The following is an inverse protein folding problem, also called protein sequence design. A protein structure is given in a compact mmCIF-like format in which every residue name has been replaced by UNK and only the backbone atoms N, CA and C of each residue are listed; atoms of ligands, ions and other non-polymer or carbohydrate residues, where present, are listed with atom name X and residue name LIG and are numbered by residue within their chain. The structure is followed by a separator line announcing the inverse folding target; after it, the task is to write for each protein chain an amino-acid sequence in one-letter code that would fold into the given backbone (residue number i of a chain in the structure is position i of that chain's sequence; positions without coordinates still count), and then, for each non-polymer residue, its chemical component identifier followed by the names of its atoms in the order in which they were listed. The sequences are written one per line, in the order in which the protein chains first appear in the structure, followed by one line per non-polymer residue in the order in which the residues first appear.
data_IF_596514673344
#
_entry.id   IF_596514673344
#
_cell.length_a   1.000
_cell.length_b   1.000
_cell.length_c   1.000
_cell.angle_alpha   90.00
_cell.angle_beta   90.00
_cell.angle_gamma   90.00
#
_symmetry.space_group_name_H-M   'P 1'
#
loop_
_entity.id
_entity.type
_entity.pdbx_description
1 polymer ?
#
# COMPACT_ATOMS: atom_id res chain seq x y z
N UNK A 1 -9.25 -14.32 -26.16
CA UNK A 1 -7.88 -13.65 -25.22
C UNK A 1 -7.97 -14.57 -23.91
N UNK A 2 -7.07 -15.51 -23.26
CA UNK A 2 -7.29 -15.73 -22.21
C UNK A 2 -7.58 -14.65 -20.85
N UNK A 3 -8.19 -14.92 -20.21
CA UNK A 3 -8.04 -14.56 -18.89
C UNK A 3 -7.14 -14.20 -17.78
N UNK A 4 -6.16 -13.06 -17.73
CA UNK A 4 -4.91 -13.39 -16.73
C UNK A 4 -5.39 -14.29 -15.38
N UNK A 5 -4.25 -15.20 -15.25
CA UNK A 5 -4.29 -16.00 -14.07
C UNK A 5 -3.90 -15.59 -12.73
N UNK A 6 -4.42 -15.84 -11.67
CA UNK A 6 -4.61 -15.41 -10.61
C UNK A 6 -3.46 -15.49 -10.29
N UNK A 7 -2.67 -14.99 -9.69
CA UNK A 7 -1.47 -15.00 -8.48
C UNK A 7 -1.14 -14.35 -7.14
N UNK A 8 -1.40 -16.15 -6.40
CA UNK A 8 -1.64 -16.33 -5.56
C UNK A 8 -0.22 -15.68 -4.38
N UNK A 9 0.01 -14.75 -3.73
CA UNK A 9 0.79 -14.71 -2.49
C UNK A 9 0.96 -14.73 -1.71
N UNK A 10 1.98 -15.35 -1.49
CA UNK A 10 2.02 -16.07 0.08
C UNK A 10 2.62 -14.62 1.46
N UNK A 11 2.19 -15.40 2.79
CA UNK A 11 2.58 -14.35 3.77
C UNK A 11 3.78 -13.93 3.38
N UNK A 12 4.77 -14.86 3.58
CA UNK A 12 6.17 -14.65 2.84
C UNK A 12 6.56 -13.28 1.93
N UNK A 13 5.99 -13.70 0.38
CA UNK A 13 5.92 -12.73 -0.60
C UNK A 13 5.41 -11.31 0.51
N UNK A 14 4.20 -11.31 1.43
CA UNK A 14 4.26 -9.95 1.90
C UNK A 14 4.90 -9.40 2.99
N UNK A 15 5.63 -10.62 3.40
CA UNK A 15 6.45 -9.70 4.88
C UNK A 15 7.96 -9.32 3.88
N UNK A 16 8.04 -9.70 2.88
CA UNK A 16 9.47 -9.67 1.91
C UNK A 16 8.95 -8.41 1.51
N UNK A 17 7.92 -7.91 0.76
CA UNK A 17 7.51 -6.43 0.55
C UNK A 17 7.46 -5.53 1.47
N UNK A 18 7.31 -6.18 2.71
CA UNK A 18 6.83 -4.89 3.94
C UNK A 18 8.64 -4.38 4.30
N UNK A 19 9.44 -5.78 4.13
CA UNK A 19 11.34 -5.48 4.47
C UNK A 19 11.68 -4.39 3.76
N UNK A 20 11.19 -4.86 2.26
CA UNK A 20 11.39 -3.56 1.07
C UNK A 20 11.39 -2.16 1.36
N UNK A 21 10.12 -2.09 1.83
CA UNK A 21 9.77 -0.50 2.37
C UNK A 21 10.21 -0.05 2.89
N UNK A 22 10.74 -0.92 4.44
CA UNK A 22 11.51 -0.98 5.73
C UNK A 22 13.03 0.06 4.63
N UNK A 23 13.48 -0.84 4.46
CA UNK A 23 14.92 -0.56 3.46
C UNK A 23 14.69 0.24 2.39
N UNK A 24 13.97 0.52 2.26
CA UNK A 24 14.15 2.10 1.26
C UNK A 24 14.09 3.32 2.37
N UNK A 25 12.59 3.32 2.85
CA UNK A 25 12.88 4.62 3.92
C UNK A 25 14.28 4.51 5.04
N UNK A 26 14.83 3.50 4.91
CA UNK A 26 15.81 3.54 5.55
C UNK A 26 16.91 4.08 5.14
N UNK A 27 16.90 3.97 3.60
CA UNK A 27 18.18 4.51 2.74
C UNK A 27 17.91 5.90 2.01
N UNK A 28 16.94 6.47 2.43
CA UNK A 28 16.54 7.58 2.11
C UNK A 28 16.60 8.35 3.40
N UNK A 29 16.82 8.13 4.37
CA UNK A 29 16.02 8.22 6.26
C UNK A 29 15.00 9.63 6.58
N UNK A 30 14.24 8.49 5.76
CA UNK A 30 12.39 9.03 5.99
C UNK A 30 11.94 7.97 7.65
N UNK A 31 11.63 9.04 8.45
CA UNK A 31 11.19 8.22 9.55
C UNK A 31 9.92 8.80 9.97
N UNK A 32 8.66 7.83 9.62
CA UNK A 32 7.30 8.33 9.90
C UNK A 32 6.88 8.63 10.94
N UNK A 33 6.25 9.33 11.59
CA UNK A 33 5.51 9.69 12.67
C UNK A 33 4.98 9.20 13.13
N UNK A 34 3.99 8.11 12.45
CA UNK A 34 2.81 7.83 12.55
C UNK A 34 2.02 6.98 10.96
N UNK A 35 1.80 5.55 11.36
CA UNK A 35 1.08 4.74 9.96
C UNK A 35 0.36 4.57 10.22
N UNK A 36 -0.76 4.49 8.88
CA UNK A 36 -1.97 4.36 8.62
C UNK A 36 -2.40 3.42 7.63
N UNK A 37 -3.65 3.12 7.03
CA UNK A 37 -3.53 1.96 6.22
C UNK A 37 -5.27 2.00 5.44
N UNK A 38 -4.83 1.94 4.37
CA UNK A 38 -6.13 2.04 3.33
C UNK A 38 -7.04 0.63 3.80
N UNK A 39 -8.27 0.66 4.32
CA UNK A 39 -9.14 -0.36 4.72
C UNK A 39 -9.06 -1.18 3.37
N UNK A 40 -9.35 -1.89 2.93
CA UNK A 40 -9.31 -3.51 4.37
C UNK A 40 -7.59 -4.04 4.44
N UNK A 41 -7.02 -4.13 2.97
CA UNK A 41 -6.21 -4.51 2.55
C UNK A 41 -4.46 -3.97 3.59
N UNK A 42 -4.58 -2.74 3.03
CA UNK A 42 -3.95 -1.53 3.01
C UNK A 42 -3.50 -1.83 5.59
N UNK A 43 -4.69 -2.30 5.47
CA UNK A 43 -4.66 -2.43 7.35
C UNK A 43 -3.73 -3.58 7.54
N UNK A 44 -3.15 -4.31 6.84
CA UNK A 44 -2.62 -5.60 7.70
C UNK A 44 -1.06 -5.24 7.36
N UNK A 45 -0.44 -4.63 6.20
CA UNK A 45 0.30 -4.32 5.61
C UNK A 45 0.98 -2.98 6.71
N UNK A 46 0.60 -1.86 7.03
CA UNK A 46 0.02 -0.87 7.88
C UNK A 46 0.77 -1.40 9.30
N UNK A 47 -0.45 -2.33 9.76
CA UNK A 47 0.06 -2.80 11.08
C UNK A 47 1.54 -4.27 11.16
N UNK A 48 1.70 -4.33 10.35
CA UNK A 48 3.49 -5.19 9.95
C UNK A 48 4.34 -4.08 10.01
N UNK A 49 4.10 -2.58 9.42
CA UNK A 49 5.18 -2.04 9.75
C UNK A 49 5.12 -1.29 10.27
N UNK A 50 4.07 -0.68 11.18
CA UNK A 50 4.08 -0.25 12.64
C UNK A 50 4.52 -0.96 13.40
N UNK A 51 4.44 -2.40 13.66
CA UNK A 51 5.33 -3.10 14.52
C UNK A 51 6.59 -3.29 14.06
N UNK A 52 7.24 -3.10 13.08
CA UNK A 52 8.23 -3.46 12.87
C UNK A 52 9.61 -2.32 12.99
N UNK A 53 8.63 -1.35 12.66
CA UNK A 53 10.16 -0.06 12.71
C UNK A 53 9.30 0.72 14.38
N UNK A 54 8.32 0.08 14.81
CA UNK A 54 8.27 0.32 16.63
C UNK A 54 7.25 2.06 16.48
N UNK A 55 6.50 2.30 15.16
CA UNK A 55 5.83 3.36 14.88
C UNK A 55 4.38 3.54 15.24
N UNK A 56 3.80 4.36 15.76
CA UNK A 56 2.14 4.10 16.33
C UNK A 56 1.54 4.22 14.69
N UNK A 57 0.74 3.25 15.16
CA UNK A 57 -0.40 2.94 14.19
C UNK A 57 -2.20 4.09 14.62
N UNK A 58 -2.54 4.83 13.71
CA UNK A 58 -3.81 5.34 13.95
C UNK A 58 -4.87 5.16 12.49
N UNK A 59 -5.91 4.77 12.66
CA UNK A 59 -7.02 4.88 11.64
C UNK A 59 -6.71 6.11 10.77
N UNK A 60 -7.02 5.72 9.34
CA UNK A 60 -7.20 6.92 8.00
C UNK A 60 -7.69 8.33 8.74
N UNK A 61 -8.70 7.84 9.04
CA UNK A 61 -10.00 9.07 9.72
C UNK A 61 -9.15 9.94 10.64
N UNK A 62 -8.75 9.42 11.21
CA UNK A 62 -7.72 10.45 12.41
C UNK A 62 -7.04 10.88 12.07
N UNK A 63 -6.15 9.86 11.07
CA UNK A 63 -5.29 10.86 10.14
C UNK A 63 -6.07 12.36 9.62
N UNK A 64 -6.67 11.98 8.76
CA UNK A 64 -7.27 13.02 8.18
C UNK A 64 -7.43 14.54 9.12
N UNK A 65 -7.74 14.57 10.17
CA UNK A 65 -7.63 16.01 11.35
C UNK A 65 -6.10 16.29 11.43
N UNK A 66 -4.99 15.79 11.16
CA UNK A 66 -4.38 16.04 11.64
C UNK A 66 -3.86 17.26 10.30
N UNK A 67 -2.64 18.59 10.92
CA UNK A 67 -1.99 19.40 10.08
C UNK A 67 -1.18 18.86 9.07
N UNK A 68 -1.11 19.65 7.72
CA UNK A 68 -0.66 19.08 7.18
C UNK A 68 0.73 18.65 7.09
N UNK A 69 1.80 19.05 8.03
CA UNK A 69 3.34 18.74 8.61
C UNK A 69 3.11 17.81 8.77
N UNK A 70 2.42 16.79 9.63
CA UNK A 70 2.04 15.50 10.14
C UNK A 70 2.15 14.62 9.24
N UNK A 71 0.47 15.05 8.32
CA UNK A 71 0.60 14.19 7.31
C UNK A 71 1.20 14.11 6.25
N UNK A 72 2.46 14.51 5.78
CA UNK A 72 3.63 14.40 5.32
C UNK A 72 4.52 13.72 6.03
N UNK A 73 4.54 13.53 7.14
CA UNK A 73 4.92 12.50 7.97
C UNK A 73 4.42 11.08 8.41
N UNK A 74 3.21 11.54 8.09
CA UNK A 74 2.51 10.16 7.87
C UNK A 74 2.52 9.45 6.76
N UNK A 75 2.64 7.89 7.14
CA UNK A 75 2.92 6.68 6.05
C UNK A 75 1.70 6.79 6.03
N UNK A 76 0.83 6.15 5.17
CA UNK A 76 -0.34 5.57 4.69
C UNK A 76 -0.09 4.59 3.67
N UNK A 77 -0.69 3.56 4.08
CA UNK A 77 -0.26 1.72 3.43
C UNK A 77 -1.31 1.80 2.92
N UNK A 78 -1.02 0.40 1.67
CA UNK A 78 -2.21 0.17 1.11
C UNK A 78 -1.40 -1.34 0.61
N UNK A 79 -2.28 -2.25 -0.11
CA UNK A 79 -1.66 -3.40 -0.72
C UNK A 79 -1.47 -2.79 -1.81
N UNK A 80 -2.08 -2.78 -2.71
CA UNK A 80 -2.03 -2.36 -4.00
C UNK A 80 -2.18 -1.02 -4.49
N UNK A 81 -1.38 -0.42 -5.00
CA UNK A 81 -1.32 0.95 -6.36
C UNK A 81 -1.88 0.43 -7.44
N UNK A 82 -3.23 0.03 -7.56
CA UNK A 82 -3.78 -0.20 -8.79
C UNK A 82 -4.16 0.55 -10.05
N UNK A 83 -5.14 1.59 -9.82
CA UNK A 83 -5.22 2.65 -10.88
C UNK A 83 -4.34 4.11 -10.51
N UNK A 84 -3.87 4.12 -9.44
CA UNK A 84 -3.19 4.76 -8.72
C UNK A 84 -4.63 6.46 -8.31
N UNK A 85 -5.54 5.83 -8.51
CA UNK A 85 -6.62 7.57 -7.97
C UNK A 85 -6.73 7.41 -6.83
N UNK A 86 -6.69 6.47 -5.67
CA UNK A 86 -7.11 6.53 -4.51
C UNK A 86 -5.67 7.00 -3.58
N UNK A 87 -4.36 6.80 -4.38
CA UNK A 87 -3.31 6.88 -3.71
C UNK A 87 -2.75 8.37 -4.48
N UNK A 88 -3.87 8.69 -5.48
CA UNK A 88 -3.45 10.09 -5.88
C UNK A 88 -4.02 11.07 -4.80
N UNK A 89 -5.19 10.92 -4.78
CA UNK A 89 -5.91 11.99 -3.58
C UNK A 89 -5.70 11.54 -2.44
N UNK A 90 -5.25 10.75 -1.69
CA UNK A 90 -3.96 10.54 -0.44
C UNK A 90 -3.10 11.74 -0.84
N UNK A 91 -2.32 11.82 -1.85
CA UNK A 91 -1.03 12.63 -1.63
C UNK A 91 -1.51 13.78 -2.20
N UNK A 92 -2.29 14.42 -2.96
CA UNK A 92 -2.69 15.53 -2.98
C UNK A 92 -3.80 15.84 -1.67
N UNK A 93 -4.22 15.26 -0.37
CA UNK A 93 -4.00 15.64 1.19
C UNK A 93 -2.84 15.66 1.75
N UNK A 94 -1.51 15.40 1.17
CA UNK A 94 -0.36 16.15 1.98
C UNK A 94 0.32 14.65 2.19
N UNK A 95 -0.37 13.28 2.50
CA UNK A 95 -0.16 12.30 2.91
C UNK A 95 0.94 11.52 1.69
N UNK A 96 1.99 10.55 2.47
CA UNK A 96 3.06 9.91 1.74
C UNK A 96 2.53 8.54 2.06
N UNK A 97 2.72 7.94 0.45
CA UNK A 97 2.08 6.50 0.43
C UNK A 97 3.28 5.61 0.07
N UNK A 98 3.05 4.39 0.88
CA UNK A 98 3.46 3.21 0.48
C UNK A 98 2.44 2.16 0.21
N UNK A 99 3.11 1.11 -0.85
CA UNK A 99 2.51 -0.22 -0.86
C UNK A 99 2.91 -1.04 -0.99
N UNK A 100 2.81 -2.62 -0.78
CA UNK A 100 3.26 -3.40 -1.15
C UNK A 100 4.12 -4.12 -2.78
N UNK A 101 2.82 -3.42 -3.49
CA UNK A 101 2.87 -3.30 -4.48
C UNK A 101 2.14 -2.61 -5.24
N UNK A 102 2.66 -1.89 -6.78
CA UNK A 102 1.98 -1.19 -7.75
C UNK A 102 1.86 -1.54 -8.68
N UNK A 103 0.53 -1.33 -10.15
CA UNK A 103 0.90 -1.72 -11.48
C UNK A 103 1.88 -0.61 -12.13
N UNK A 104 2.34 -0.97 -13.21
CA UNK A 104 3.16 0.11 -14.13
C UNK A 104 2.38 0.97 -14.42
N UNK A 105 1.28 0.34 -15.22
CA UNK A 105 -0.20 1.67 -15.70
C UNK A 105 -0.54 2.66 -14.50
N UNK A 106 -0.25 2.18 -13.24
CA UNK A 106 -0.86 3.22 -12.07
C UNK A 106 -0.52 4.71 -12.57
N UNK A 107 -1.34 5.62 -12.21
CA UNK A 107 -1.26 7.20 -12.71
C UNK A 107 -0.73 7.64 -11.74
N UNK A 108 -0.19 6.79 -10.27
CA UNK A 108 1.12 7.28 -9.23
C UNK A 108 1.64 6.39 -9.13
N UNK A 109 2.83 6.73 -8.67
CA UNK A 109 4.28 5.50 -8.53
C UNK A 109 4.21 6.45 -6.96
N UNK A 110 3.82 4.93 -5.88
CA UNK A 110 3.85 5.06 -4.40
C UNK A 110 5.46 5.99 -4.08
N UNK A 111 5.39 6.40 -3.40
CA UNK A 111 6.67 7.14 -2.19
C UNK A 111 7.84 5.68 -2.54
N UNK A 112 7.27 4.86 -1.79
CA UNK A 112 7.89 3.71 -1.91
C UNK A 112 6.78 2.51 -1.44
N UNK A 113 7.61 1.49 -2.12
CA UNK A 113 6.86 0.04 -2.59
C UNK A 113 7.90 -1.10 -2.71
N UNK A 114 7.02 -2.09 -2.33
CA UNK A 114 8.06 -3.41 -2.65
C UNK A 114 8.01 -4.02 -4.02
N UNK A 115 7.16 -4.23 -4.81
CA UNK A 115 7.06 -5.02 -5.96
C UNK A 115 6.55 -3.94 -7.20
N UNK A 116 7.06 -3.87 -8.23
CA UNK A 116 6.30 -3.24 -9.72
C UNK A 116 5.59 -4.77 -10.22
N UNK A 117 4.35 -4.68 -10.55
CA UNK A 117 3.78 -5.65 -11.22
C UNK A 117 2.98 -5.40 -12.26
N UNK A 118 3.33 -6.48 -13.72
CA UNK A 118 2.43 -5.93 -14.73
C UNK A 118 0.91 -5.50 -14.76
N UNK A 119 1.02 -4.89 -15.86
CA UNK A 119 -0.51 -4.70 -16.38
C UNK A 119 -1.66 -5.81 -16.59
N UNK A 120 -0.81 -7.10 -16.45
CA UNK A 120 -2.12 -8.01 -16.82
C UNK A 120 -1.96 -8.79 -15.03
N UNK A 121 -1.22 -8.34 -14.35
CA UNK A 121 -0.99 -9.54 -13.19
C UNK A 121 -2.37 -9.46 -12.15
N UNK A 122 -3.00 -10.69 -11.98
CA UNK A 122 -4.13 -10.45 -10.97
C UNK A 122 -3.75 -11.25 -9.68
N UNK A 123 -3.11 -10.19 -8.82
CA UNK A 123 -2.79 -10.35 -7.66
C UNK A 123 -3.76 -10.50 -6.40
N UNK A 124 -3.75 -11.95 -5.85
CA UNK A 124 -4.64 -12.68 -4.91
C UNK A 124 -3.65 -12.28 -3.30
N UNK A 125 -4.45 -11.40 -2.57
CA UNK A 125 -3.11 -11.70 -1.50
C UNK A 125 -3.20 -12.72 -0.15
N UNK A 126 -2.74 -12.93 0.83
CA UNK A 126 -3.25 -14.23 1.44
C UNK A 126 -4.26 -14.08 2.28
N UNK A 127 -4.42 -12.62 2.44
CA UNK A 127 -5.69 -12.37 3.83
C UNK A 127 -6.77 -12.80 3.04
N UNK A 128 -7.24 -12.59 1.17
CA UNK A 128 -8.30 -12.95 0.77
C UNK A 128 -8.55 -14.53 0.67
N UNK A 129 -9.79 -14.38 0.15
CA UNK A 129 -10.23 -15.79 -0.61
C UNK A 129 -10.30 -15.70 -2.00
N UNK A 130 -10.09 -17.31 -2.28
CA UNK A 130 -10.19 -17.03 -3.98
C UNK A 130 -11.80 -16.39 -3.92
N UNK A 131 -12.72 -16.63 -3.65
CA UNK A 131 -14.18 -16.38 -3.79
C UNK A 131 -14.51 -14.75 -3.68
N UNK A 132 -12.79 -14.31 -2.82
CA UNK A 132 -13.77 -12.65 -2.16
C UNK A 132 -13.59 -11.57 -3.96
N UNK A 133 -14.70 -10.89 -3.57
CA UNK A 133 -14.73 -9.78 -4.97
C UNK A 133 -13.71 -8.68 -4.44
N UNK A 134 -12.51 -9.13 -5.13
CA UNK A 134 -11.41 -8.05 -4.59
C UNK A 134 -11.65 -7.17 -5.87
N UNK A 135 -12.35 -5.73 -6.28
CA UNK A 135 -12.46 -5.26 -6.88
C UNK A 135 -10.97 -4.40 -7.21
N UNK A 136 -10.49 -5.12 -8.24
CA UNK A 136 -9.38 -4.10 -8.33
C UNK A 136 -9.77 -3.23 -9.16
N UNK A 137 -9.23 -1.78 -8.82
CA UNK A 137 -9.46 -0.45 -9.61
C UNK A 137 -9.80 -0.74 -11.53
N UNK A 138 -8.82 -1.24 -12.05
CA UNK A 138 -8.86 -1.17 -12.96
C UNK A 138 -10.28 -2.35 -14.03
N UNK A 139 -10.59 -3.01 -13.62
CA UNK A 139 -11.40 -3.59 -13.35
C UNK A 139 -13.22 -2.63 -13.16
N UNK A 140 -13.00 -1.78 -12.28
CA UNK A 140 -14.18 -1.54 -11.98
C UNK A 140 -14.50 -0.12 -13.11
N UNK A 141 -13.69 0.29 -13.60
CA UNK A 141 -13.72 1.08 -14.38
C UNK A 141 -14.72 0.62 -15.70
#
# INVERSE_FOLDING_TARGET
MSKPEKDFKSWQWVDNQVDAIIKYLDKIDFEPVLITGVPRGGLIAAVMLSHKLGIDYAPLTTCKMLPKKLRKKTLVVDDIVDSGVTALKLADEDFTIASLCFRTTSKYKPFAYGEKIRKDDWIVFPWETEESETIQDYLAS
#
